data_IF_791602834890
#
_entry.id   IF_791602834890
#
_cell.length_a   1.000
_cell.length_b   1.000
_cell.length_c   1.000
_cell.angle_alpha   90.00
_cell.angle_beta   90.00
_cell.angle_gamma   90.00
#
_symmetry.space_group_name_H-M   'P 1'
#
loop_
_entity.id
_entity.type
_entity.pdbx_description
1 polymer ?
#
# COMPACT_ATOMS: atom_id res chain seq x y z
N UNK A 1 -39.02 -9.05 -61.06
CA UNK A 1 -39.59 -10.28 -61.50
C UNK A 1 -39.18 -11.46 -60.63
N UNK A 2 -40.10 -11.65 -59.81
CA UNK A 2 -40.23 -13.42 -59.07
C UNK A 2 -39.28 -13.11 -58.27
N UNK A 3 -39.33 -13.19 -56.30
CA UNK A 3 -40.53 -13.83 -55.61
C UNK A 3 -40.23 -15.68 -55.69
N UNK A 4 -39.49 -16.03 -55.07
CA UNK A 4 -39.67 -17.67 -54.00
C UNK A 4 -39.02 -17.73 -52.81
N UNK A 5 -39.97 -17.68 -51.72
CA UNK A 5 -40.34 -18.78 -50.74
C UNK A 5 -41.24 -19.77 -50.82
N UNK A 6 -40.60 -21.41 -49.94
CA UNK A 6 -41.55 -21.24 -48.56
C UNK A 6 -40.56 -22.35 -47.72
N UNK A 7 -40.53 -22.81 -47.01
CA UNK A 7 -41.95 -22.66 -46.13
C UNK A 7 -41.45 -23.60 -44.65
N UNK A 8 -41.75 -23.49 -43.11
CA UNK A 8 -41.61 -24.42 -42.19
C UNK A 8 -41.40 -25.58 -42.54
N UNK A 9 -41.01 -26.60 -41.45
CA UNK A 9 -41.35 -27.40 -40.77
C UNK A 9 -40.66 -27.61 -39.10
N UNK A 10 -41.72 -27.36 -38.38
CA UNK A 10 -42.36 -27.93 -36.80
C UNK A 10 -42.44 -29.32 -36.73
N UNK A 11 -41.46 -29.67 -35.65
CA UNK A 11 -41.76 -30.66 -35.26
C UNK A 11 -41.74 -30.81 -33.48
N UNK A 12 -42.75 -30.89 -32.68
CA UNK A 12 -42.62 -31.23 -31.65
C UNK A 12 -42.78 -32.55 -30.80
N UNK A 13 -42.18 -32.63 -29.60
CA UNK A 13 -42.37 -33.92 -29.28
C UNK A 13 -41.05 -34.59 -28.10
N UNK A 14 -41.39 -34.43 -26.85
CA UNK A 14 -42.06 -34.97 -26.09
C UNK A 14 -41.01 -35.17 -24.63
N UNK A 15 -41.56 -34.65 -23.74
CA UNK A 15 -41.13 -34.91 -22.62
C UNK A 15 -41.55 -36.25 -21.90
N UNK A 16 -40.35 -36.47 -21.11
CA UNK A 16 -40.48 -37.66 -19.83
C UNK A 16 -40.01 -36.98 -18.45
N UNK A 17 -40.87 -37.30 -17.83
CA UNK A 17 -40.82 -37.54 -16.27
C UNK A 17 -39.24 -38.23 -15.71
N UNK A 18 -39.16 -37.57 -14.62
CA UNK A 18 -38.33 -38.21 -12.77
C UNK A 18 -38.85 -39.61 -12.42
N UNK A 19 -38.18 -40.76 -11.89
CA UNK A 19 -38.20 -40.61 -10.64
C UNK A 19 -36.95 -40.20 -9.81
N UNK A 20 -37.45 -39.66 -8.23
CA UNK A 20 -37.06 -39.58 -7.21
C UNK A 20 -36.18 -40.55 -6.71
N UNK A 21 -35.49 -41.06 -5.91
CA UNK A 21 -35.07 -41.78 -5.05
C UNK A 21 -34.31 -40.75 -4.08
N UNK A 22 -34.72 -41.04 -2.31
CA UNK A 22 -34.30 -40.47 -1.48
C UNK A 22 -34.13 -41.85 -0.98
N UNK A 23 -32.96 -41.82 0.07
CA UNK A 23 -32.43 -42.35 1.11
C UNK A 23 -31.11 -41.72 1.70
N UNK A 24 -31.51 -40.94 2.67
CA UNK A 24 -31.49 -41.61 4.29
C UNK A 24 -30.20 -41.66 5.03
N UNK A 25 -29.56 -41.30 5.90
CA UNK A 25 -29.00 -41.14 7.06
C UNK A 25 -28.27 -42.25 7.42
N UNK A 26 -26.78 -41.74 8.00
CA UNK A 26 -26.54 -42.24 9.03
C UNK A 26 -25.51 -41.37 9.73
N UNK A 27 -25.86 -41.23 11.06
CA UNK A 27 -24.80 -40.28 12.25
C UNK A 27 -23.85 -41.52 12.51
N UNK A 28 -22.77 -41.05 13.22
CA UNK A 28 -21.77 -42.09 13.74
C UNK A 28 -21.34 -41.15 14.49
N UNK A 29 -22.04 -40.98 16.09
CA UNK A 29 -21.26 -40.19 17.10
C UNK A 29 -20.58 -41.33 17.61
N UNK A 30 -19.22 -40.59 17.93
CA UNK A 30 -17.71 -41.26 19.02
C UNK A 30 -17.33 -40.43 19.82
N UNK A 31 -18.44 -40.34 21.03
CA UNK A 31 -17.37 -39.47 22.18
C UNK A 31 -16.88 -40.49 23.00
N UNK A 32 -15.28 -40.16 23.45
CA UNK A 32 -14.68 -40.74 24.18
C UNK A 32 -13.95 -39.97 25.05
N UNK A 33 -14.22 -39.72 26.22
CA UNK A 33 -13.71 -38.66 27.36
C UNK A 33 -12.74 -39.55 28.10
N UNK A 34 -11.86 -39.04 28.75
CA UNK A 34 -11.07 -39.20 29.55
C UNK A 34 -9.89 -39.92 29.48
N UNK A 35 -8.57 -39.65 30.51
CA UNK A 35 -7.90 -39.72 31.91
C UNK A 35 -6.90 -38.81 31.97
N UNK A 36 -6.72 -37.95 32.85
CA UNK A 36 -5.88 -37.19 33.29
C UNK A 36 -5.02 -37.93 34.11
N UNK A 37 -4.27 -38.38 34.49
CA UNK A 37 -2.50 -38.52 35.68
C UNK A 37 -1.63 -37.85 35.56
N UNK A 38 -1.33 -36.87 36.26
CA UNK A 38 -0.52 -36.44 37.22
C UNK A 38 1.56 -37.23 37.34
N UNK A 39 2.37 -36.85 37.14
CA UNK A 39 3.52 -36.68 37.91
C UNK A 39 4.80 -36.97 37.45
N UNK A 40 5.37 -35.87 37.42
CA UNK A 40 6.99 -35.96 36.86
C UNK A 40 8.51 -36.59 37.67
N UNK A 41 9.67 -36.01 38.24
CA UNK A 41 10.20 -35.54 36.67
C UNK A 41 11.47 -36.59 36.20
N UNK A 42 12.64 -35.35 35.83
CA UNK A 42 14.05 -35.63 35.32
C UNK A 42 14.35 -35.98 34.17
N UNK A 43 14.91 -35.05 33.69
CA UNK A 43 15.97 -34.91 33.35
C UNK A 43 16.78 -35.33 31.18
N UNK A 44 17.14 -34.48 30.81
CA UNK A 44 18.06 -34.12 29.86
C UNK A 44 17.85 -34.77 28.80
N UNK A 45 18.06 -33.80 27.71
CA UNK A 45 19.34 -33.50 26.83
C UNK A 45 18.85 -33.04 25.81
N UNK A 46 19.76 -31.86 25.45
CA UNK A 46 19.82 -31.17 24.52
C UNK A 46 19.67 -31.71 22.60
N UNK A 47 19.00 -30.70 21.91
CA UNK A 47 19.14 -30.43 20.30
C UNK A 47 18.81 -29.08 19.80
N UNK A 48 19.44 -28.31 19.73
CA UNK A 48 19.38 -27.35 18.75
C UNK A 48 18.21 -26.88 18.04
N UNK A 49 17.95 -25.38 18.97
CA UNK A 49 16.99 -24.74 18.24
C UNK A 49 18.54 -23.82 17.30
N UNK A 50 18.21 -23.21 15.87
CA UNK A 50 18.58 -22.04 15.70
C UNK A 50 18.62 -20.63 16.18
N UNK A 51 19.69 -20.67 17.08
CA UNK A 51 19.59 -19.16 17.90
C UNK A 51 19.83 -18.42 16.58
N UNK A 52 18.50 -17.19 16.67
CA UNK A 52 18.78 -16.16 15.82
C UNK A 52 19.52 -15.35 16.23
N UNK A 53 20.43 -14.67 16.12
CA UNK A 53 21.36 -13.72 16.48
C UNK A 53 20.42 -12.56 17.19
N UNK A 54 20.62 -11.68 18.41
CA UNK A 54 19.92 -10.78 19.25
C UNK A 54 20.73 -10.16 18.51
N UNK A 55 19.64 -8.81 17.61
CA UNK A 55 20.39 -7.71 16.67
C UNK A 55 20.42 -6.74 18.21
N UNK A 56 21.66 -6.19 17.99
CA UNK A 56 21.68 -4.87 18.91
C UNK A 56 20.33 -4.04 19.10
N UNK A 57 20.33 -3.57 20.48
CA UNK A 57 19.19 -2.99 20.99
C UNK A 57 19.30 -1.75 20.67
N UNK A 58 19.41 -1.13 19.45
CA UNK A 58 19.77 0.62 19.37
C UNK A 58 19.38 1.41 20.51
N UNK A 59 19.72 1.76 21.30
CA UNK A 59 19.38 2.95 22.69
C UNK A 59 18.79 4.31 21.74
N UNK A 60 17.59 4.24 20.53
CA UNK A 60 16.77 5.28 19.87
C UNK A 60 16.16 5.86 20.68
N UNK A 61 16.16 7.12 20.75
CA UNK A 61 15.69 7.97 21.63
C UNK A 61 14.15 7.95 21.19
N UNK A 62 12.91 7.82 21.30
CA UNK A 62 11.29 7.90 21.44
C UNK A 62 11.09 9.43 21.86
N UNK A 63 10.60 9.77 20.34
CA UNK A 63 9.77 11.13 20.52
C UNK A 63 8.59 11.03 20.20
N UNK A 64 7.66 11.02 20.91
CA UNK A 64 6.28 10.79 21.01
C UNK A 64 5.44 12.31 20.85
N UNK A 65 4.39 12.47 19.76
CA UNK A 65 3.90 13.62 19.94
C UNK A 65 2.83 13.65 21.05
N UNK A 66 3.02 14.88 21.27
CA UNK A 66 1.52 14.62 23.02
C UNK A 66 0.35 14.78 22.84
N UNK A 67 -0.46 14.79 21.32
CA UNK A 67 -1.72 13.95 21.39
C UNK A 67 -1.43 12.60 21.41
N UNK A 68 -0.29 12.00 21.53
CA UNK A 68 -0.21 10.63 21.34
C UNK A 68 -0.69 9.73 22.76
N UNK A 69 0.53 10.44 23.23
CA UNK A 69 0.87 9.92 24.85
C UNK A 69 -0.46 9.37 25.20
N UNK A 70 -1.69 10.45 25.51
CA UNK A 70 -3.15 9.82 25.89
C UNK A 70 -3.35 8.75 25.37
N UNK A 71 -3.41 8.88 24.15
CA UNK A 71 -3.92 7.67 23.37
C UNK A 71 -3.60 6.57 23.37
N UNK A 72 -1.84 6.62 23.47
CA UNK A 72 -1.01 5.47 24.01
C UNK A 72 -1.47 4.36 25.25
N UNK A 73 -1.72 5.64 26.12
CA UNK A 73 -2.05 5.34 27.61
C UNK A 73 -3.63 4.86 27.54
N UNK A 74 -4.36 5.32 26.68
CA UNK A 74 -5.91 4.82 26.35
C UNK A 74 -5.65 3.16 25.93
N UNK A 75 -4.71 2.89 24.89
CA UNK A 75 -4.68 1.63 24.46
C UNK A 75 -4.15 0.40 25.72
N UNK A 76 -3.60 1.06 26.66
CA UNK A 76 -2.79 0.05 27.33
C UNK A 76 -1.28 -0.07 27.14
N UNK A 77 -0.79 0.85 25.91
CA UNK A 77 0.77 0.46 25.33
C UNK A 77 1.69 1.28 26.29
N UNK A 78 2.33 0.35 26.69
CA UNK A 78 3.50 0.72 27.57
C UNK A 78 5.15 1.33 26.93
N UNK A 79 5.11 2.14 26.97
CA UNK A 79 6.02 3.15 25.63
C UNK A 79 7.27 2.66 26.10
N UNK A 80 7.64 2.28 27.25
CA UNK A 80 8.75 1.57 27.72
C UNK A 80 9.35 0.29 27.23
N UNK A 81 7.96 -0.62 26.74
CA UNK A 81 7.75 -2.06 26.69
C UNK A 81 7.87 -1.99 25.29
N UNK A 82 7.39 -0.85 24.28
CA UNK A 82 7.63 -0.71 22.76
C UNK A 82 8.75 -0.32 22.72
N UNK A 83 9.81 0.63 23.12
CA UNK A 83 11.00 0.98 23.19
C UNK A 83 11.92 -0.01 23.11
N UNK A 84 11.31 -1.74 24.23
CA UNK A 84 12.03 -2.93 24.35
C UNK A 84 11.74 -3.48 23.08
N UNK A 85 10.93 -3.04 22.00
CA UNK A 85 10.75 -3.90 20.90
C UNK A 85 9.23 -4.62 20.86
N UNK A 86 8.34 -4.59 21.81
CA UNK A 86 7.36 -5.10 21.85
C UNK A 86 6.29 -5.29 20.94
N UNK A 87 6.84 -3.88 20.08
CA UNK A 87 5.82 -3.80 18.22
C UNK A 87 6.06 -5.19 18.03
N UNK A 88 7.04 -5.77 18.23
CA UNK A 88 7.71 -7.04 17.35
C UNK A 88 6.61 -8.18 17.83
N UNK A 89 5.98 -8.36 18.62
CA UNK A 89 4.79 -9.17 19.29
C UNK A 89 3.70 -9.09 18.41
N UNK A 90 3.78 -9.21 17.01
CA UNK A 90 2.68 -9.72 16.26
C UNK A 90 1.53 -10.58 16.55
N UNK A 91 1.29 -10.91 17.42
CA UNK A 91 0.19 -12.07 17.32
C UNK A 91 -1.16 -11.28 16.94
N UNK A 92 -2.20 -11.85 15.50
CA UNK A 92 -2.76 -11.67 14.62
C UNK A 92 -3.82 -10.70 15.52
N UNK A 93 -4.40 -11.45 16.65
CA UNK A 93 -5.64 -11.53 17.38
C UNK A 93 -5.50 -10.43 18.38
N UNK A 94 -4.08 -9.96 18.49
CA UNK A 94 -3.32 -8.81 19.62
C UNK A 94 -3.33 -7.41 18.53
N UNK A 95 -2.73 -7.43 17.46
CA UNK A 95 -2.93 -6.49 16.63
C UNK A 95 -3.92 -5.79 15.81
N UNK A 96 -5.63 -6.42 15.96
CA UNK A 96 -6.79 -7.10 15.40
C UNK A 96 -6.93 -5.81 16.47
N UNK A 97 -6.49 -6.28 17.98
CA UNK A 97 -7.70 -5.48 19.30
C UNK A 97 -6.83 -4.15 19.13
N UNK A 98 -5.21 -3.82 19.07
CA UNK A 98 -4.53 -2.64 19.15
C UNK A 98 -4.18 -1.17 17.98
N UNK A 99 -4.37 -2.09 17.00
CA UNK A 99 -4.26 -1.32 15.77
C UNK A 99 -5.45 -0.94 15.16
N UNK A 100 -6.49 -0.52 15.91
CA UNK A 100 -7.92 0.19 15.78
C UNK A 100 -7.74 1.34 15.52
N UNK A 101 -6.62 2.29 16.07
CA UNK A 101 -5.98 3.55 15.49
C UNK A 101 -4.90 3.81 15.38
N UNK A 102 -4.56 4.65 14.50
CA UNK A 102 -2.88 4.97 14.12
C UNK A 102 -2.07 5.37 15.43
N UNK A 103 -1.55 4.19 15.72
CA UNK A 103 -0.10 5.20 16.36
C UNK A 103 1.22 4.51 15.92
N UNK A 104 1.57 5.54 15.55
CA UNK A 104 3.31 5.34 15.04
C UNK A 104 4.73 6.55 16.11
N UNK A 105 4.77 6.07 17.11
CA UNK A 105 5.69 6.80 17.50
C UNK A 105 7.24 6.86 16.80
N UNK A 106 7.98 8.02 17.01
CA UNK A 106 9.15 7.73 16.28
C UNK A 106 10.18 7.03 17.18
N UNK A 107 10.73 6.08 16.43
CA UNK A 107 12.17 5.52 16.84
C UNK A 107 13.09 6.17 16.32
N UNK A 108 14.12 7.39 16.66
CA UNK A 108 15.42 7.63 16.14
C UNK A 108 16.31 6.13 15.77
N UNK A 109 16.77 6.23 14.44
CA UNK A 109 17.32 4.89 13.56
C UNK A 109 16.80 3.91 13.34
N UNK A 110 15.54 3.88 13.94
CA UNK A 110 14.93 2.33 13.65
C UNK A 110 14.90 1.81 12.15
N UNK A 111 14.99 2.60 11.48
CA UNK A 111 15.03 2.55 10.08
C UNK A 111 16.56 3.11 9.41
N UNK A 112 17.63 2.14 10.32
CA UNK A 112 18.72 1.83 9.34
C UNK A 112 19.22 1.77 7.78
N UNK A 113 20.39 1.94 7.62
CA UNK A 113 20.38 1.61 6.17
C UNK A 113 20.17 0.13 6.05
N UNK A 114 20.58 -1.12 6.88
CA UNK A 114 20.45 -2.16 6.08
C UNK A 114 19.31 -2.67 6.60
N UNK A 115 18.03 -2.12 7.12
CA UNK A 115 16.70 -2.59 7.68
C UNK A 115 16.25 -1.89 6.32
N UNK A 116 16.02 -0.46 5.84
CA UNK A 116 15.82 0.38 5.17
C UNK A 116 15.76 -0.60 3.38
N UNK A 117 17.23 -1.25 3.24
CA UNK A 117 17.72 -1.99 2.27
C UNK A 117 16.97 -3.22 2.32
N UNK A 118 16.85 -3.87 3.29
CA UNK A 118 16.28 -5.41 3.53
C UNK A 118 14.89 -5.50 3.99
N UNK A 119 13.94 -4.30 3.69
CA UNK A 119 12.49 -3.83 3.74
C UNK A 119 12.18 -4.23 2.21
N UNK A 120 11.83 -5.94 2.28
CA UNK A 120 11.17 -6.06 0.84
C UNK A 120 10.06 -6.68 0.49
N UNK A 121 8.87 -7.09 1.53
CA UNK A 121 8.15 -7.09 1.57
C UNK A 121 6.59 -6.26 0.93
N UNK A 122 6.21 -6.52 0.33
CA UNK A 122 5.22 -5.53 -0.01
C UNK A 122 4.07 -6.22 -0.08
N UNK A 123 2.79 -5.54 0.40
CA UNK A 123 1.75 -5.20 0.68
C UNK A 123 0.76 -5.62 -0.26
N UNK A 124 1.49 -6.24 -1.17
CA UNK A 124 0.66 -6.82 -2.62
C UNK A 124 -0.29 -7.18 -2.69
N UNK A 125 -1.30 -6.73 -3.74
CA UNK A 125 -3.17 -7.05 -3.96
C UNK A 125 -2.55 -7.45 -5.24
N UNK A 126 -2.36 -8.51 -5.80
CA UNK A 126 -2.48 -8.85 -6.80
C UNK A 126 -3.10 -9.28 -7.41
N UNK A 127 -4.35 -9.19 -8.38
CA UNK A 127 -6.02 -9.96 -8.91
C UNK A 127 -5.16 -10.53 -10.41
N UNK A 128 -6.23 -11.19 -10.23
CA UNK A 128 -6.29 -12.39 -11.42
C UNK A 128 -6.43 -11.63 -12.82
N UNK A 129 -5.31 -11.83 -13.90
CA UNK A 129 -4.79 -11.46 -14.90
C UNK A 129 -6.32 -11.05 -15.99
N UNK A 130 -7.50 -12.06 -15.35
CA UNK A 130 -8.42 -12.53 -16.56
C UNK A 130 -9.88 -11.24 -15.88
N UNK A 131 -9.64 -9.92 -15.07
CA UNK A 131 -10.44 -9.54 -15.08
C UNK A 131 -11.01 -9.09 -16.37
N UNK A 132 -12.86 -10.03 -16.35
CA UNK A 132 -13.49 -9.81 -17.51
C UNK A 132 -14.09 -8.36 -17.73
N UNK A 133 -13.56 -8.60 -18.36
CA UNK A 133 -14.81 -7.21 -19.43
C UNK A 133 -16.62 -6.98 -19.16
N UNK A 134 -17.04 -7.98 -18.43
CA UNK A 134 -18.19 -8.63 -18.05
C UNK A 134 -18.98 -7.15 -17.06
N UNK A 135 -17.84 -6.71 -16.00
CA UNK A 135 -18.62 -6.01 -14.78
C UNK A 135 -18.14 -5.12 -15.16
N UNK A 136 -19.34 -3.97 -15.32
CA UNK A 136 -19.41 -2.46 -15.01
C UNK A 136 -18.60 -1.72 -17.01
N UNK A 137 -17.80 -0.94 -16.66
CA UNK A 137 -16.81 0.02 -18.00
C UNK A 137 -14.98 -0.65 -17.70
N UNK A 138 -14.66 -1.72 -18.88
CA UNK A 138 -13.36 -2.02 -18.63
C UNK A 138 -13.22 -2.07 -19.96
N UNK A 139 -11.80 -1.28 -20.33
CA UNK A 139 -11.63 -1.29 -21.40
C UNK A 139 -10.73 -2.63 -22.08
N UNK A 140 -9.91 -3.20 -22.91
CA UNK A 140 -8.75 -4.26 -23.50
C UNK A 140 -7.73 -4.29 -22.30
N UNK A 141 -7.23 -5.02 -21.67
CA UNK A 141 -6.10 -4.98 -21.13
C UNK A 141 -5.05 -4.94 -22.02
N UNK A 142 -3.94 -3.34 -21.37
CA UNK A 142 -3.20 -3.29 -21.96
C UNK A 142 -1.89 -3.66 -22.88
N UNK A 143 -1.11 -4.08 -23.12
CA UNK A 143 0.05 -4.34 -23.78
C UNK A 143 1.26 -3.89 -22.81
N UNK A 144 1.90 -5.04 -22.16
CA UNK A 144 3.27 -4.39 -21.41
C UNK A 144 3.82 -3.30 -21.09
N UNK A 145 4.16 -2.76 -20.47
CA UNK A 145 4.89 -1.18 -20.98
C UNK A 145 6.33 -1.86 -19.88
N UNK A 146 7.63 -1.82 -20.46
CA UNK A 146 8.62 -2.22 -19.08
C UNK A 146 9.05 -0.73 -18.98
N UNK A 147 8.75 -1.28 -17.60
CA UNK A 147 9.13 -0.38 -16.64
C UNK A 147 10.77 -0.13 -16.74
N UNK A 148 10.97 1.42 -17.07
CA UNK A 148 12.67 2.80 -17.41
C UNK A 148 12.84 3.10 -15.95
N UNK A 149 14.10 2.90 -15.75
CA UNK A 149 14.30 3.59 -14.33
C UNK A 149 14.75 4.85 -14.63
N UNK A 150 14.08 5.97 -13.55
CA UNK A 150 13.85 6.92 -13.40
C UNK A 150 16.12 7.30 -13.44
N UNK A 151 16.03 9.17 -14.09
CA UNK A 151 16.97 9.29 -14.51
C UNK A 151 17.95 9.67 -12.80
N UNK A 152 18.79 9.43 -12.33
CA UNK A 152 19.60 9.91 -11.61
C UNK A 152 20.51 11.05 -11.64
N UNK A 153 20.43 12.10 -10.33
CA UNK A 153 19.73 11.77 -9.31
C UNK A 153 18.19 12.05 -8.85
N UNK A 154 17.91 11.36 -7.96
CA UNK A 154 16.02 10.98 -8.28
C UNK A 154 15.73 12.69 -7.84
N UNK A 155 16.43 13.30 -6.93
CA UNK A 155 16.09 15.17 -6.83
C UNK A 155 15.46 15.71 -7.50
N UNK A 156 16.66 15.59 -8.14
CA UNK A 156 16.48 16.63 -10.00
C UNK A 156 15.35 16.23 -10.90
N UNK A 157 14.99 14.49 -11.22
CA UNK A 157 13.98 14.45 -11.71
C UNK A 157 12.75 13.92 -11.36
N UNK A 158 12.34 13.46 -10.17
CA UNK A 158 11.06 13.32 -9.37
C UNK A 158 11.61 13.90 -7.22
N UNK A 159 11.74 14.66 -7.65
CA UNK A 159 12.10 14.81 -6.37
C UNK A 159 10.85 14.93 -5.15
N UNK A 160 9.40 14.53 -5.76
CA UNK A 160 8.38 14.49 -5.10
C UNK A 160 8.41 13.28 -4.83
N UNK A 161 8.72 12.23 -5.04
CA UNK A 161 8.78 10.43 -4.79
C UNK A 161 9.72 9.90 -4.16
N UNK A 162 9.36 8.83 -3.33
CA UNK A 162 10.33 8.62 -2.13
C UNK A 162 9.29 7.08 -2.16
N UNK A 163 10.35 6.23 -0.93
CA UNK A 163 9.73 4.75 -0.74
C UNK A 163 9.58 5.21 0.94
N UNK A 164 7.92 4.49 0.42
CA UNK A 164 7.59 4.67 2.43
C UNK A 164 7.74 2.92 2.81
N UNK A 165 8.19 3.23 3.95
CA UNK A 165 8.76 2.17 4.75
C UNK A 165 7.51 1.87 6.20
N UNK A 166 7.28 0.37 6.45
CA UNK A 166 6.65 0.12 7.47
C UNK A 166 6.50 -1.46 8.03
N UNK A 167 6.09 -1.43 9.48
CA UNK A 167 6.01 -3.20 9.73
C UNK A 167 4.63 -3.60 10.24
N UNK A 168 4.26 -4.70 9.52
CA UNK A 168 3.03 -5.51 8.91
C UNK A 168 3.58 -6.54 10.64
N UNK A 169 2.23 -7.47 10.05
CA UNK A 169 2.65 -8.70 10.73
C UNK A 169 3.50 -9.66 10.55
N UNK A 170 3.80 -9.27 8.99
CA UNK A 170 4.65 -10.29 8.24
C UNK A 170 6.11 -9.59 8.36
N UNK A 171 6.59 -8.66 9.26
CA UNK A 171 7.56 -7.97 9.09
C UNK A 171 7.73 -6.51 8.62
N UNK A 172 9.45 -6.04 8.23
CA UNK A 172 9.14 -5.47 7.29
C UNK A 172 8.77 -5.02 6.28
N UNK A 173 8.11 -4.39 5.61
CA UNK A 173 7.38 -4.05 4.47
C UNK A 173 7.89 -2.57 3.45
N UNK A 174 7.71 -2.74 2.48
CA UNK A 174 8.03 -1.65 1.37
C UNK A 174 6.70 -0.86 0.66
N UNK A 175 6.59 0.27 0.21
CA UNK A 175 5.53 0.77 -0.28
C UNK A 175 6.31 2.02 -0.99
N UNK A 176 5.67 3.03 -2.29
CA UNK A 176 5.89 3.93 -2.47
C UNK A 176 4.81 5.26 -2.08
N UNK A 177 5.88 6.48 -2.13
CA UNK A 177 4.84 7.51 -1.94
C UNK A 177 5.01 9.13 -2.69
N UNK A 178 4.58 9.89 -2.36
CA UNK A 178 4.82 11.45 -2.87
C UNK A 178 4.39 12.30 -2.21
N UNK A 179 5.22 13.32 -2.37
CA UNK A 179 5.03 14.59 -1.98
C UNK A 179 4.08 15.45 -2.41
N UNK A 180 2.33 15.96 -1.76
CA UNK A 180 1.55 16.46 -1.88
C UNK A 180 1.65 17.84 -1.48
N UNK A 181 1.18 18.89 -2.13
CA UNK A 181 0.90 20.51 -1.51
C UNK A 181 -0.16 20.29 -0.91
N UNK A 182 0.45 21.21 0.13
CA UNK A 182 -0.72 21.16 1.24
C UNK A 182 -1.80 22.92 1.42
N UNK A 183 -2.98 22.32 1.28
CA UNK A 183 -3.42 24.03 0.67
C UNK A 183 -3.26 25.25 2.06
N UNK A 184 -3.26 24.06 3.39
CA UNK A 184 -3.24 24.93 4.68
C UNK A 184 -1.75 25.69 4.84
N UNK A 185 -1.06 25.18 4.26
CA UNK A 185 0.51 25.64 4.30
C UNK A 185 1.21 25.53 3.01
N UNK A 186 0.82 26.63 2.35
CA UNK A 186 0.87 26.60 0.78
C UNK A 186 2.66 26.65 0.69
N UNK A 187 3.35 25.73 -0.20
CA UNK A 187 4.96 25.85 0.16
C UNK A 187 5.49 25.47 1.29
N UNK A 188 5.15 24.97 2.23
CA UNK A 188 5.45 24.41 3.04
C UNK A 188 4.46 22.90 3.73
N UNK A 189 4.08 22.01 2.59
CA UNK A 189 3.67 21.14 3.15
C UNK A 189 4.61 20.27 3.73
N UNK A 190 3.86 19.12 4.28
CA UNK A 190 4.31 18.05 5.47
C UNK A 190 3.53 16.56 4.58
N UNK A 191 2.88 16.99 4.00
CA UNK A 191 1.67 15.79 3.53
C UNK A 191 2.21 14.94 2.58
N UNK A 192 2.42 13.72 2.47
CA UNK A 192 2.76 12.41 1.71
C UNK A 192 1.72 11.45 1.17
N UNK A 193 1.27 11.40 -0.02
CA UNK A 193 0.29 10.72 -0.99
C UNK A 193 0.73 9.29 -0.96
N UNK A 194 -0.10 8.14 -0.55
CA UNK A 194 0.15 6.82 -0.79
C UNK A 194 -0.79 6.36 -0.96
N UNK A 195 -1.12 4.86 -1.10
CA UNK A 195 -1.97 3.77 -0.88
C UNK A 195 -2.78 3.43 0.25
N UNK A 196 -4.21 3.10 0.56
CA UNK A 196 -4.52 2.72 1.71
C UNK A 196 -3.80 1.32 2.45
N UNK A 197 -3.72 0.58 1.52
CA UNK A 197 -2.66 -0.57 1.55
C UNK A 197 -1.42 -0.47 2.17
N UNK A 198 -0.96 0.48 1.95
CA UNK A 198 0.35 1.03 2.82
C UNK A 198 0.27 1.61 3.88
N UNK A 199 -0.92 1.87 4.77
CA UNK A 199 -1.05 2.31 6.02
C UNK A 199 -1.79 1.22 6.88
N UNK A 200 -2.92 0.51 6.44
CA UNK A 200 -4.17 0.15 6.48
C UNK A 200 -4.34 -1.39 6.12
N UNK A 201 -4.63 -2.19 6.53
CA UNK A 201 -4.77 -3.67 6.11
C UNK A 201 -5.76 -4.21 5.15
N UNK A 202 -6.91 -2.86 5.74
CA UNK A 202 -8.30 -2.87 4.89
C UNK A 202 -9.47 -3.79 6.26
N UNK A 203 -10.32 -4.55 5.90
CA UNK A 203 -11.81 -5.23 6.36
C UNK A 203 -11.01 -5.84 7.79
N UNK A 204 -10.28 -6.95 7.64
CA UNK A 204 -9.59 -7.82 8.23
C UNK A 204 -8.40 -7.50 8.89
N UNK A 205 -7.89 -6.18 9.05
CA UNK A 205 -6.59 -5.92 9.52
C UNK A 205 -6.65 -4.87 11.13
N UNK A 206 -5.65 -3.94 10.50
CA UNK A 206 -5.88 -2.70 11.72
C UNK A 206 -4.15 -1.84 10.64
N UNK A 207 -4.10 -0.51 11.54
CA UNK A 207 -3.09 0.14 10.96
C UNK A 207 -1.87 -0.30 11.36
N UNK A 208 -0.72 -0.29 9.77
CA UNK A 208 0.53 -0.25 10.35
C UNK A 208 1.67 -0.01 11.21
N UNK A 209 2.32 0.09 11.64
CA UNK A 209 3.15 0.70 12.60
C UNK A 209 4.80 0.99 11.66
N UNK A 210 5.66 2.17 12.57
CA UNK A 210 6.74 1.99 12.40
C UNK A 210 6.81 2.85 10.62
N UNK A 211 5.45 3.58 10.62
CA UNK A 211 5.83 4.41 9.20
C UNK A 211 6.50 5.50 9.08
N UNK A 212 7.27 5.05 7.86
CA UNK A 212 8.16 6.47 7.48
C UNK A 212 8.51 6.62 6.26
N UNK A 213 8.53 7.82 6.06
CA UNK A 213 9.09 7.86 4.42
C UNK A 213 10.38 8.58 4.15
N UNK A 214 10.67 8.18 3.23
CA UNK A 214 11.95 8.53 2.95
C UNK A 214 12.13 9.23 1.24
N UNK A 215 11.87 10.42 1.51
CA UNK A 215 11.81 11.02 0.11
C UNK A 215 13.60 10.69 -0.77
N UNK A 216 13.51 10.78 -2.42
CA UNK A 216 14.42 10.51 -3.00
C UNK A 216 15.60 9.87 -2.66
N UNK A 217 14.75 8.57 -1.99
CA UNK A 217 15.83 7.22 -1.25
C UNK A 217 16.51 6.74 -2.51
N UNK A 218 17.88 6.72 -2.13
CA UNK A 218 18.67 6.20 -3.40
C UNK A 218 19.15 7.19 -3.90
N UNK A 219 19.60 8.50 -3.70
CA UNK A 219 19.09 9.24 -4.64
C UNK A 219 19.86 9.30 -5.85
N UNK A 220 21.37 8.71 -5.89
CA UNK A 220 22.31 8.40 -6.72
C UNK A 220 22.03 7.40 -7.54
N UNK A 221 21.09 6.35 -7.07
CA UNK A 221 20.68 4.78 -7.87
C UNK A 221 21.76 4.32 -7.94
N UNK A 222 22.28 4.09 -6.92
CA UNK A 222 23.27 3.23 -5.86
C UNK A 222 23.29 1.68 -5.98
N UNK A 223 23.68 0.47 -6.98
CA UNK A 223 23.20 -0.57 -6.83
C UNK A 223 22.98 -1.40 -5.45
N UNK A 224 22.98 -2.68 -5.35
CA UNK A 224 22.54 -3.51 -4.00
C UNK A 224 24.03 -3.41 -3.20
N UNK A 225 25.15 -3.96 -3.97
CA UNK A 225 26.76 -3.74 -4.25
C UNK A 225 27.73 -2.40 -2.91
N UNK A 226 26.75 -1.44 -3.63
CA UNK A 226 26.94 -0.11 -3.66
C UNK A 226 26.66 0.20 -1.85
N UNK A 227 24.92 0.49 -1.87
CA UNK A 227 24.17 0.30 -0.80
C UNK A 227 25.00 -0.54 0.25
N UNK A 228 25.39 -1.70 -0.10
CA UNK A 228 25.69 -2.33 1.77
C UNK A 228 27.01 -1.60 2.39
N UNK A 229 27.65 -0.99 1.40
CA UNK A 229 28.36 0.06 1.92
C UNK A 229 28.34 1.57 2.38
N UNK A 230 26.97 2.01 1.77
CA UNK A 230 26.97 3.29 1.84
C UNK A 230 26.40 4.13 3.31
N UNK A 231 26.67 5.28 4.02
CA UNK A 231 26.01 5.81 5.17
C UNK A 231 24.81 5.84 4.95
N UNK A 232 23.70 6.25 5.94
CA UNK A 232 22.83 6.83 6.22
C UNK A 232 22.35 7.97 5.17
N UNK A 233 23.07 9.02 5.45
CA UNK A 233 23.06 10.10 4.65
C UNK A 233 23.63 9.99 3.21
N UNK A 234 23.96 9.18 2.87
CA UNK A 234 23.85 8.31 0.99
C UNK A 234 23.09 7.83 0.51
N UNK A 235 21.87 7.33 1.24
CA UNK A 235 20.35 6.76 1.45
C UNK A 235 19.23 7.32 1.43
N UNK A 236 19.67 8.49 2.49
CA UNK A 236 17.93 9.20 2.90
C UNK A 236 18.85 10.76 2.78
N UNK A 237 19.08 11.35 1.91
CA UNK A 237 20.00 12.56 1.70
C UNK A 237 18.90 13.63 2.32
N UNK A 238 17.69 13.34 2.00
CA UNK A 238 16.55 14.52 2.47
C UNK A 238 15.72 13.85 3.78
N UNK A 239 16.57 12.91 4.60
CA UNK A 239 16.69 12.52 5.47
C UNK A 239 15.31 11.47 5.99
N UNK A 240 14.94 10.89 7.20
CA UNK A 240 13.71 10.04 7.46
C UNK A 240 12.65 10.58 7.77
N UNK A 241 11.55 10.64 7.74
CA UNK A 241 10.15 11.25 7.73
C UNK A 241 9.20 10.47 8.54
N UNK A 242 8.60 10.51 9.81
CA UNK A 242 7.62 9.64 10.66
C UNK A 242 6.60 10.19 10.13
N UNK A 243 5.53 9.58 9.99
CA UNK A 243 3.82 9.52 10.32
C UNK A 243 3.40 10.31 11.34
N UNK A 244 3.29 11.39 11.24
CA UNK A 244 2.13 11.37 12.87
C UNK A 244 1.10 11.04 12.60
N UNK A 245 0.34 11.17 11.86
CA UNK A 245 -0.99 10.90 11.34
C UNK A 245 -0.93 10.58 9.94
N UNK A 246 -2.35 9.15 9.89
CA UNK A 246 -2.22 8.44 8.67
C UNK A 246 -4.18 8.54 8.31
N UNK A 247 -4.70 9.66 7.22
CA UNK A 247 -6.09 8.86 7.20
C UNK A 247 -6.26 8.36 5.64
N UNK A 248 -6.84 7.52 5.38
CA UNK A 248 -7.80 6.49 4.47
C UNK A 248 -9.03 6.31 4.43
N UNK A 249 -9.45 5.86 3.13
CA UNK A 249 -11.00 5.89 2.81
C UNK A 249 -11.62 5.22 3.82
N UNK A 250 -13.00 5.36 4.14
CA UNK A 250 -13.97 4.43 4.94
C UNK A 250 -14.00 3.21 4.43
N UNK A 251 -14.25 3.43 2.72
CA UNK A 251 -14.44 2.56 1.44
C UNK A 251 -13.07 1.00 1.80
N UNK A 252 -11.81 1.85 2.08
CA UNK A 252 -10.74 1.12 2.35
C UNK A 252 -11.16 0.30 3.43
N UNK A 253 -11.16 0.81 4.23
CA UNK A 253 -11.26 -0.06 5.76
C UNK A 253 -12.28 -1.20 6.01
N UNK A 254 -12.79 -0.88 5.29
CA UNK A 254 -14.48 -1.59 5.15
C UNK A 254 -14.16 -2.38 4.47
N UNK A 255 -13.61 -2.71 2.99
CA UNK A 255 -14.06 -3.28 1.81
C UNK A 255 -12.26 -3.70 1.13
N UNK A 256 -11.61 -3.27 1.92
CA UNK A 256 -10.03 -3.83 1.22
C UNK A 256 -10.05 -5.16 1.72
N UNK A 257 -8.88 -5.93 1.15
CA UNK A 257 -8.66 -6.85 1.74
C UNK A 257 -6.80 -7.09 1.02
N UNK A 258 -6.62 -8.08 1.41
CA UNK A 258 -5.30 -8.87 1.41
C UNK A 258 -5.22 -9.25 -0.03
N UNK A 259 -6.18 -9.45 -1.01
CA UNK A 259 -6.52 -9.96 -2.15
C UNK A 259 -6.78 -9.35 -3.12
N UNK A 260 -6.74 -7.66 -2.79
CA UNK A 260 -7.29 -6.45 -3.86
C UNK A 260 -8.66 -6.39 -3.42
N UNK A 261 -9.35 -6.93 -4.26
CA UNK A 261 -11.02 -6.69 -3.91
C UNK A 261 -11.83 -5.42 -4.42
N UNK A 262 -12.95 -4.92 -3.66
CA UNK A 262 -13.92 -3.92 -4.02
C UNK A 262 -13.38 -3.28 -3.30
N UNK A 263 -12.53 -2.94 -2.07
CA UNK A 263 -11.91 -1.51 -1.87
C UNK A 263 -10.96 -0.82 -2.82
N UNK A 264 -10.30 -1.81 -3.67
CA UNK A 264 -9.64 -1.49 -4.99
C UNK A 264 -9.46 0.85 -5.36
N UNK A 265 -10.66 0.57 -5.62
CA UNK A 265 -10.98 2.00 -5.71
C UNK A 265 -10.96 3.12 -5.28
N UNK A 266 -10.82 2.95 -4.18
CA UNK A 266 -11.16 3.81 -2.76
C UNK A 266 -9.71 3.23 -2.07
N UNK A 267 -8.68 3.06 -2.51
CA UNK A 267 -6.99 2.38 -1.92
C UNK A 267 -6.51 3.75 -2.26
N UNK A 268 -6.37 4.80 -1.33
CA UNK A 268 -5.83 5.93 -1.14
C UNK A 268 -5.51 6.05 0.11
N UNK A 269 -4.17 6.90 0.54
CA UNK A 269 -4.69 7.42 1.66
C UNK A 269 -3.49 9.14 1.82
N UNK A 270 -3.37 9.19 3.01
CA UNK A 270 -2.35 10.81 3.13
C UNK A 270 -2.06 10.55 4.20
N UNK A 271 -0.83 10.54 4.38
CA UNK A 271 0.24 11.13 6.25
C UNK A 271 0.26 12.27 6.03
N UNK A 272 0.48 13.26 7.14
CA UNK A 272 1.25 13.74 7.85
C UNK A 272 2.42 13.64 8.42
N UNK A 273 3.69 13.86 8.02
CA UNK A 273 5.01 13.67 8.53
C UNK A 273 5.95 14.45 8.55
N UNK A 274 7.32 14.12 9.70
CA UNK A 274 7.75 14.98 10.76
C UNK A 274 9.36 14.53 10.46
N UNK A 275 10.15 15.15 10.63
CA UNK A 275 11.91 14.60 10.30
C UNK A 275 11.51 13.72 11.38
N UNK A 276 12.52 13.10 11.49
CA UNK A 276 13.06 12.00 12.08
C UNK A 276 13.91 12.78 13.50
N UNK A 277 14.76 13.14 13.36
CA UNK A 277 15.75 13.90 13.98
C UNK A 277 15.63 15.48 13.93
N UNK A 278 15.23 16.23 14.98
CA UNK A 278 15.04 17.53 15.35
C UNK A 278 14.42 17.95 14.10
N UNK A 279 13.62 19.08 13.81
CA UNK A 279 13.27 20.03 13.48
C UNK A 279 14.39 21.03 12.97
N UNK A 280 15.05 21.00 11.23
CA UNK A 280 15.75 21.64 10.62
C UNK A 280 15.37 23.23 10.55
N UNK A 281 13.56 22.98 11.22
CA UNK A 281 12.60 24.14 10.65
C UNK A 281 12.22 24.28 9.15
N UNK A 282 12.44 23.41 8.25
CA UNK A 282 11.64 23.38 7.16
C UNK A 282 10.72 22.32 7.12
N UNK A 283 9.92 22.23 6.07
CA UNK A 283 9.10 21.36 5.86
C UNK A 283 9.47 20.14 4.65
N UNK A 284 8.52 19.22 4.85
CA UNK A 284 8.92 18.22 4.09
C UNK A 284 9.20 18.95 2.00
N UNK A 285 8.19 19.92 2.18
CA UNK A 285 8.01 20.65 0.49
C UNK A 285 9.26 21.30 0.56
N UNK A 286 9.69 21.99 1.40
CA UNK A 286 11.06 22.89 1.26
C UNK A 286 12.02 22.13 1.27
N UNK A 287 12.37 20.98 1.89
CA UNK A 287 13.48 19.76 2.20
C UNK A 287 13.57 19.20 0.75
N UNK A 288 12.49 18.62 -0.14
CA UNK A 288 13.17 18.25 -1.24
C UNK A 288 12.11 19.00 -2.34
N UNK A 289 12.25 20.46 -2.41
CA UNK A 289 12.18 21.68 -3.08
C UNK A 289 10.95 21.66 -4.25
N UNK A 290 10.15 20.43 -3.74
CA UNK A 290 9.05 20.43 -4.44
C UNK A 290 7.79 19.67 -3.81
N UNK A 291 6.64 19.95 -4.47
CA UNK A 291 5.36 19.06 -4.05
C UNK A 291 3.87 19.62 -5.18
N UNK A 292 3.31 17.86 -5.31
CA UNK A 292 2.75 17.90 -6.45
C UNK A 292 1.27 18.36 -5.74
N UNK A 293 0.61 18.84 -6.90
CA UNK A 293 -0.99 19.75 -6.79
C UNK A 293 -1.98 17.69 -7.08
N UNK A 294 -2.79 17.73 -6.22
CA UNK A 294 -3.94 16.74 -6.39
C UNK A 294 -5.19 17.15 -7.04
N UNK A 295 -5.24 16.08 -8.13
CA UNK A 295 -6.39 16.74 -8.95
C UNK A 295 -7.59 15.97 -8.20
N UNK A 296 -8.55 16.44 -7.95
CA UNK A 296 -9.31 15.26 -7.51
C UNK A 296 -10.91 15.46 -8.08
N UNK A 297 -10.64 16.47 -9.55
CA UNK A 297 -11.54 15.56 -10.84
C UNK A 297 -11.20 15.18 -11.64
N UNK A 298 -9.76 14.66 -11.05
CA UNK A 298 -9.25 13.35 -12.34
C UNK A 298 -9.79 13.52 -13.36
N UNK A 299 -9.02 13.76 -14.28
CA UNK A 299 -9.97 13.07 -16.11
C UNK A 299 -10.43 12.25 -16.28
N UNK A 300 -11.28 12.03 -16.78
CA UNK A 300 -11.84 10.73 -17.19
C UNK A 300 -11.11 10.17 -18.76
N UNK A 301 -11.02 9.04 -18.60
CA UNK A 301 -10.08 8.24 -19.16
C UNK A 301 -9.82 8.86 -21.03
N UNK A 302 -11.07 9.13 -21.90
CA UNK A 302 -10.75 9.67 -22.97
C UNK A 302 -9.95 11.04 -23.09
N UNK A 303 -9.88 11.97 -22.40
CA UNK A 303 -9.66 13.51 -22.13
C UNK A 303 -7.73 13.20 -21.49
N UNK A 304 -7.39 11.82 -21.59
CA UNK A 304 -5.93 11.31 -20.95
C UNK A 304 -4.98 11.90 -21.99
N UNK A 305 -3.60 12.36 -22.62
CA UNK A 305 -3.51 11.80 -23.40
C UNK A 305 -1.84 10.73 -23.10
N UNK A 306 -1.34 10.85 -21.80
CA UNK A 306 -0.37 9.73 -21.24
C UNK A 306 -0.50 10.68 -19.99
N UNK A 307 -0.16 9.21 -19.03
CA UNK A 307 -0.14 9.52 -17.13
C UNK A 307 1.36 8.64 -16.85
N UNK A 308 2.28 9.07 -16.09
CA UNK A 308 3.12 8.41 -15.91
C UNK A 308 3.03 7.62 -14.10
N UNK A 309 3.18 6.61 -14.03
CA UNK A 309 3.24 6.05 -12.89
C UNK A 309 4.85 5.97 -12.56
N UNK A 310 5.25 6.25 -10.97
CA UNK A 310 6.61 6.35 -10.32
C UNK A 310 6.78 5.06 -9.47
N UNK A 311 7.27 4.85 -8.59
CA UNK A 311 7.25 3.90 -7.75
C UNK A 311 8.77 3.34 -8.02
N UNK A 312 9.09 2.19 -6.38
CA UNK A 312 10.16 1.66 -5.81
C UNK A 312 9.83 -0.04 -6.03
N UNK A 313 9.50 -0.55 -7.38
CA UNK A 313 9.22 -1.99 -7.27
C UNK A 313 10.38 -2.57 -6.32
N UNK A 314 9.93 -3.61 -5.68
CA UNK A 314 10.57 -4.84 -4.86
C UNK A 314 10.95 -6.44 -5.06
N UNK A 315 9.24 -7.01 -6.06
CA UNK A 315 9.47 -7.74 -5.85
C UNK A 315 10.25 -8.05 -7.65
N UNK A 316 10.85 -9.34 -7.43
CA UNK A 316 11.65 -9.55 -8.82
C UNK A 316 10.81 -9.17 -10.34
N UNK A 317 11.61 -8.91 -11.21
CA UNK A 317 12.98 -8.55 -11.13
C UNK A 317 13.68 -7.52 -10.44
N UNK A 318 12.86 -6.90 -9.83
CA UNK A 318 13.59 -5.85 -9.32
C UNK A 318 13.82 -5.89 -7.56
N UNK A 319 14.43 -5.38 -7.07
CA UNK A 319 15.05 -5.03 -5.71
C UNK A 319 14.93 -4.01 -4.19
N UNK A 320 14.00 -3.36 -5.28
CA UNK A 320 13.22 -2.45 -3.95
C UNK A 320 14.13 -1.10 -3.97
N UNK A 321 15.01 -1.28 -4.57
CA UNK A 321 16.14 0.22 -4.50
C UNK A 321 16.37 1.11 -5.10
N UNK A 322 15.94 0.95 -6.54
CA UNK A 322 15.68 1.70 -7.08
C UNK A 322 14.20 2.41 -7.59
N UNK A 323 13.90 4.08 -8.08
CA UNK A 323 13.11 4.54 -8.62
C UNK A 323 12.91 3.90 -10.09
N UNK A 324 11.48 3.63 -10.62
CA UNK A 324 11.21 3.15 -11.70
C UNK A 324 10.02 3.71 -12.00
N UNK A 325 9.47 4.10 -13.40
CA UNK A 325 8.48 4.34 -13.95
C UNK A 325 7.63 4.02 -15.31
N UNK A 326 6.72 4.03 -15.36
CA UNK A 326 6.09 3.64 -16.57
C UNK A 326 5.27 4.47 -17.11
N UNK A 327 5.16 4.91 -18.59
CA UNK A 327 4.30 5.83 -19.30
C UNK A 327 3.77 5.26 -20.11
N UNK A 328 2.17 5.25 -19.93
CA UNK A 328 1.44 4.85 -20.98
C UNK A 328 -0.05 5.38 -21.09
N UNK A 329 -1.11 5.56 -22.14
CA UNK A 329 -1.98 5.65 -21.86
C UNK A 329 -3.02 4.89 -21.40
N UNK A 330 -4.37 5.73 -20.03
CA UNK A 330 -4.85 4.63 -19.52
C UNK A 330 -5.94 4.37 -20.45
N UNK A 331 -6.43 2.87 -19.83
CA UNK A 331 -7.47 2.49 -19.74
C UNK A 331 -8.32 2.36 -18.52
N UNK A 332 -10.21 2.00 -18.45
CA UNK A 332 -10.82 1.93 -17.73
C UNK A 332 -10.40 0.61 -17.15
N UNK A 333 -10.57 0.48 -15.57
CA UNK A 333 -11.20 -0.68 -15.13
C UNK A 333 -12.12 -0.97 -13.96
N UNK A 334 -13.31 -1.46 -14.33
CA UNK A 334 -14.28 -1.83 -13.11
C UNK A 334 -14.14 -3.04 -12.34
N UNK A 335 -14.04 -3.01 -11.58
CA UNK A 335 -14.34 -4.26 -10.18
C UNK A 335 -15.54 -4.56 -10.06
N UNK A 336 -16.08 -3.59 -10.03
CA UNK A 336 -18.39 -3.70 -9.74
C UNK A 336 -18.98 -2.77 -10.85
N UNK A 337 -19.62 -2.77 -11.12
CA UNK A 337 -20.76 -1.72 -11.71
C UNK A 337 -21.56 -0.65 -11.25
N UNK A 338 -20.89 -0.55 -9.21
CA UNK A 338 -21.10 0.41 -8.72
C UNK A 338 -20.12 1.31 -8.09
N UNK A 339 -18.99 0.66 -8.19
CA UNK A 339 -17.59 1.43 -7.77
C UNK A 339 -16.61 2.24 -8.97
N UNK A 340 -16.48 3.40 -8.33
CA UNK A 340 -15.28 4.53 -9.11
C UNK A 340 -14.67 3.40 -10.37
N UNK A 341 -14.68 3.77 -11.15
CA UNK A 341 -13.99 3.20 -12.94
C UNK A 341 -12.54 3.59 -12.26
N UNK A 342 -11.35 2.76 -12.14
CA UNK A 342 -10.12 3.19 -11.81
C UNK A 342 -9.42 3.09 -13.09
N UNK A 343 -8.00 3.89 -13.26
CA UNK A 343 -7.22 4.04 -14.19
C UNK A 343 -6.38 2.61 -14.33
N UNK A 344 -6.09 2.51 -15.78
CA UNK A 344 -5.35 0.80 -15.81
C UNK A 344 -4.31 1.20 -17.52
N UNK A 345 -2.99 0.96 -16.41
CA UNK A 345 -1.75 1.48 -17.92
C UNK A 345 -1.12 0.04 -17.94
N UNK A 346 -0.74 -0.21 -18.99
CA UNK A 346 0.54 -1.27 -19.13
C UNK A 346 1.99 -0.98 -18.03
N UNK A 347 2.38 -1.74 -17.64
CA UNK A 347 3.48 -1.15 -16.37
C UNK A 347 4.10 -2.58 -16.09
N UNK A 348 5.21 -2.88 -15.96
CA UNK A 348 6.15 -4.38 -15.50
C UNK A 348 6.77 -4.28 -14.22
N UNK A 349 6.38 -2.62 -13.46
CA UNK A 349 6.77 -2.75 -11.77
C UNK A 349 6.05 -3.38 -11.05
N UNK A 350 6.59 -4.29 -10.48
CA UNK A 350 6.07 -5.31 -9.44
C UNK A 350 5.98 -4.66 -7.89
N UNK A 351 5.71 -5.25 -6.82
CA UNK A 351 5.45 -4.77 -5.40
C UNK A 351 6.00 -4.04 -4.98
N UNK A 352 6.04 -3.22 -4.10
CA UNK A 352 6.75 -2.29 -3.46
C UNK A 352 6.46 -1.10 -4.20
N UNK A 353 6.06 -0.91 -5.52
CA UNK A 353 5.27 0.31 -6.40
C UNK A 353 4.15 0.65 -5.70
N UNK A 354 3.64 0.15 -5.08
CA UNK A 354 2.30 0.46 -4.30
C UNK A 354 2.24 1.87 -3.75
N UNK A 355 1.06 2.59 -4.10
CA UNK A 355 1.20 3.76 -3.49
C UNK A 355 1.87 5.01 -3.93
N UNK A 356 2.80 4.50 -5.14
CA UNK A 356 3.81 5.38 -5.97
C UNK A 356 2.66 6.65 -6.66
N UNK A 357 3.07 7.51 -7.12
CA UNK A 357 1.78 8.38 -7.55
C UNK A 357 1.95 8.48 -9.17
N UNK A 358 0.35 8.63 -9.74
CA UNK A 358 0.42 8.75 -11.49
C UNK A 358 0.24 10.02 -11.64
N UNK A 359 1.28 10.64 -12.55
CA UNK A 359 1.09 12.26 -12.80
C UNK A 359 0.29 12.01 -14.01
N UNK A 360 -0.37 13.27 -14.62
CA UNK A 360 -1.26 13.40 -15.83
C UNK A 360 -1.03 14.87 -15.79
N UNK A 361 -2.08 15.47 -17.06
CA UNK A 361 -2.07 16.81 -16.78
C UNK A 361 -3.49 16.76 -16.24
N UNK A 362 -3.71 17.60 -15.25
CA UNK A 362 -5.11 18.08 -14.93
C UNK A 362 -5.44 19.13 -15.27
N UNK A 363 -6.15 19.28 -15.44
CA UNK A 363 -7.87 20.25 -15.54
C UNK A 363 -7.14 21.82 -15.96
N UNK A 364 -6.16 22.09 -15.31
CA UNK A 364 -5.54 23.60 -15.50
C UNK A 364 -4.11 22.97 -17.33
N UNK A 365 -4.21 21.99 -17.47
CA UNK A 365 -2.93 21.44 -18.16
C UNK A 365 -1.84 21.39 -17.58
N UNK A 366 -1.73 21.65 -16.89
CA UNK A 366 -0.07 21.36 -15.49
C UNK A 366 -0.66 19.74 -15.04
N UNK A 367 0.76 19.39 -14.93
CA UNK A 367 1.10 18.28 -14.17
C UNK A 367 0.57 17.79 -12.52
N UNK A 368 -0.37 16.93 -12.35
CA UNK A 368 -0.87 16.99 -11.00
C UNK A 368 -0.95 15.12 -10.99
N UNK A 369 -1.20 14.91 -9.47
CA UNK A 369 -1.40 13.53 -8.77
C UNK A 369 -2.76 13.70 -9.46
N UNK A 370 -2.94 12.62 -9.80
CA UNK A 370 -4.46 11.59 -10.30
C UNK A 370 -4.86 11.35 -9.86
N UNK A 371 -4.11 9.92 -9.40
CA UNK A 371 -4.06 8.39 -8.79
C UNK A 371 -2.59 7.86 -8.30
N UNK A 372 -2.74 6.87 -7.73
CA UNK A 372 -2.03 6.35 -7.11
C UNK A 372 -1.73 4.44 -7.79
N UNK A 373 -0.81 3.87 -7.55
CA UNK A 373 -0.30 2.20 -7.44
C UNK A 373 -1.27 2.00 -6.92
N UNK A 374 -2.10 0.97 -6.98
CA UNK A 374 -3.14 -0.07 -6.08
C UNK A 374 -2.94 -1.64 -6.57
N UNK A 375 -3.76 -1.62 -7.43
CA UNK A 375 -3.20 -3.57 -7.64
C UNK A 375 -2.63 -3.60 -8.96
N UNK A 376 -2.06 -4.92 -9.07
CA UNK A 376 -1.66 -5.22 -10.78
C UNK A 376 -1.66 -6.81 -10.41
N UNK A 377 -1.67 -7.33 -11.96
CA UNK A 377 -1.49 -8.82 -11.68
C UNK A 377 -0.32 -9.66 -11.00
N UNK A 378 -0.02 -10.84 -10.62
CA UNK A 378 1.19 -11.70 -10.18
C UNK A 378 1.99 -11.42 -10.93
N UNK A 379 1.74 -11.78 -12.23
CA UNK A 379 2.92 -11.80 -13.92
C UNK A 379 3.43 -10.70 -13.90
N UNK A 380 3.08 -9.75 -13.51
CA UNK A 380 3.32 -7.87 -14.02
C UNK A 380 2.73 -7.83 -15.12
N UNK A 381 2.74 -6.57 -15.62
CA UNK A 381 2.42 -6.10 -17.36
C UNK A 381 1.37 -5.51 -17.30
N UNK A 382 0.87 -4.59 -16.35
CA UNK A 382 -0.19 -3.81 -15.96
C UNK A 382 -0.46 -3.22 -14.43
N UNK A 383 -0.50 -2.18 -14.31
CA UNK A 383 -0.99 -1.60 -12.67
C UNK A 383 -2.12 -0.81 -13.72
N UNK A 384 -2.82 -0.75 -11.94
CA UNK A 384 -4.21 -0.11 -11.49
C UNK A 384 -4.10 0.90 -10.01
N UNK A 385 -5.03 1.76 -10.41
CA UNK A 385 -5.20 3.00 -9.10
C UNK A 385 -6.31 3.39 -9.58
N UNK A 386 -7.09 3.98 -8.19
CA UNK A 386 -7.88 4.61 -7.98
C UNK A 386 -8.33 6.32 -8.72
N UNK A 387 -9.23 6.42 -9.60
CA UNK A 387 -9.01 7.90 -10.38
C UNK A 387 -9.86 8.67 -9.20
N UNK A 388 -8.97 9.66 -8.65
CA UNK A 388 -9.17 10.73 -7.60
C UNK A 388 -10.54 11.16 -7.74
N UNK A 389 -11.73 11.20 -6.63
CA UNK A 389 -12.33 12.03 -6.62
C UNK A 389 -13.08 12.76 -5.04
N UNK A 390 -14.34 12.52 -5.26
CA UNK A 390 -15.15 13.54 -3.65
C UNK A 390 -14.20 12.69 -2.24
N UNK A 391 -13.95 11.56 -2.60
CA UNK A 391 -13.69 10.37 -1.20
C UNK A 391 -12.00 10.68 -0.67
N UNK A 392 -11.22 10.45 -2.15
CA UNK A 392 -10.08 10.90 -2.07
C UNK A 392 -9.70 12.97 -1.67
N UNK A 393 -10.43 13.63 -2.23
CA UNK A 393 -10.62 14.99 -1.87
C UNK A 393 -11.00 14.90 0.00
N UNK A 394 -12.09 14.39 0.28
CA UNK A 394 -12.06 14.39 1.67
C UNK A 394 -11.01 13.53 3.10
N UNK A 395 -10.50 12.72 2.52
CA UNK A 395 -9.27 12.00 3.01
C UNK A 395 -8.09 13.43 3.05
N UNK A 396 -7.86 14.24 2.15
CA UNK A 396 -6.91 15.11 2.02
C UNK A 396 -7.02 16.43 2.70
N UNK A 397 -8.32 16.68 2.77
CA UNK A 397 -8.70 18.05 3.48
C UNK A 397 -8.36 17.28 4.87
N UNK A 398 -9.27 16.31 5.41
CA UNK A 398 -9.23 16.21 7.00
C UNK A 398 -7.81 15.95 7.65
N UNK A 399 -6.62 15.58 6.70
CA UNK A 399 -5.61 15.54 6.98
C UNK A 399 -4.72 16.62 7.01
N UNK A 400 -5.09 17.43 5.90
CA UNK A 400 -4.94 18.85 5.93
C UNK A 400 -5.41 20.26 7.09
N UNK A 401 -6.73 19.90 7.32
CA UNK A 401 -7.48 20.48 8.41
C UNK A 401 -7.24 19.94 9.90
N UNK A 402 -6.77 19.41 10.40
CA UNK A 402 -6.23 18.92 11.13
C UNK A 402 -5.03 19.43 11.24
N UNK A 403 -3.98 19.64 10.63
CA UNK A 403 -2.53 20.48 10.83
C UNK A 403 -2.85 21.56 10.23
N UNK A 404 -3.86 22.58 10.07
CA UNK A 404 -3.91 23.48 10.06
C UNK A 404 -3.39 24.92 10.59
N UNK A 405 -3.24 24.51 11.84
CA UNK A 405 -2.52 25.40 13.51
C UNK A 405 -1.40 25.41 13.97
N UNK A 406 -0.72 24.42 13.06
CA UNK A 406 0.47 23.59 13.40
C UNK A 406 1.60 24.96 12.56
#
# INVERSE_FOLDING_TARGET
MRLIRPALAARQGRARRRPSSVLAVAAVTAVLALTATACGPEEDNASDKPSVPAGQSSDGKITIPDDLKDRLKEHGIDLDQWKNGDWKNWDKDKWLREAKDFVNPIIEDLWDPDRMRDADKSPEKPVDNDISGDVGVTDPTPAPVQAAGVRTPYHANAAESGKLLFDGPEGSMVCSATVVKDPAHPGKSNLVWTAGHCVHAGKKGGWYRNIAFVPSYNNQGLSLAELKKATKQEIAPYGVWWGTWAQTSDQWISQGSSMGGLGAPYDFAVLHVTPEKGSTGKSLEETVGSALPVEFNAPAVPKIAGMTATGFPAAPPYDGQKAFQCADKPGRLSLTAQDPTMYRIGCTMTGGSSGGGWVAAGQDGKPALVSNTSIGPVTAGWLAGPRFGKEAKGVYESVSKKYAGQ
#
